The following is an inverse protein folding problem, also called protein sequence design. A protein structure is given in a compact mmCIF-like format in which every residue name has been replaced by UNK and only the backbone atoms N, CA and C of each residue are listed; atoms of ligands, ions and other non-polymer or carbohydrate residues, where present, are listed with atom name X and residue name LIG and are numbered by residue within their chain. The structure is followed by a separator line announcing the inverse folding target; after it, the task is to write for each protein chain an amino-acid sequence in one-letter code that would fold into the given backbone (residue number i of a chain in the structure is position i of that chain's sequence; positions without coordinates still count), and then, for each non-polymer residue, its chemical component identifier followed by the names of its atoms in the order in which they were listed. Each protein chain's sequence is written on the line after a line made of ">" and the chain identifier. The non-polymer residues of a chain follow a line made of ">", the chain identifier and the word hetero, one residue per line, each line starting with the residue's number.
data_IF_861922885410
#
_entry.id   IF_861922885410
#
_cell.length_a   1.000
_cell.length_b   1.000
_cell.length_c   1.000
_cell.angle_alpha   90.00
_cell.angle_beta   90.00
_cell.angle_gamma   90.00
#
_symmetry.space_group_name_H-M   'P 1'
#
loop_
_entity.id
_entity.type
_entity.pdbx_description
1 polymer ?
#
# COMPACT_ATOMS: atom_id res chain seq x y z
N UNK A 1 26.86 20.80 -35.26
CA UNK A 1 27.28 21.54 -33.83
C UNK A 1 26.27 21.79 -32.93
N UNK A 2 26.24 20.70 -32.32
CA UNK A 2 25.01 21.25 -30.73
C UNK A 2 25.97 22.01 -29.53
N UNK A 3 25.38 23.50 -29.90
CA UNK A 3 25.70 23.67 -28.77
C UNK A 3 25.07 23.77 -27.43
N UNK A 4 26.20 23.43 -26.28
CA UNK A 4 25.83 23.10 -25.13
C UNK A 4 25.42 24.25 -24.42
N UNK A 5 23.90 24.09 -24.07
CA UNK A 5 23.97 25.18 -22.98
C UNK A 5 24.68 25.52 -21.77
N UNK A 6 25.05 26.73 -21.36
CA UNK A 6 25.50 27.40 -20.49
C UNK A 6 25.27 27.44 -19.52
N UNK A 7 25.13 26.89 -18.18
CA UNK A 7 23.89 27.09 -17.22
C UNK A 7 24.96 28.14 -15.68
N UNK A 8 25.80 27.86 -16.13
CA UNK A 8 27.36 28.87 -15.37
C UNK A 8 28.03 29.93 -15.57
N UNK A 9 28.03 30.90 -14.96
CA UNK A 9 29.42 31.75 -15.21
C UNK A 9 30.77 31.45 -15.25
N UNK A 10 31.48 30.98 -16.72
CA UNK A 10 32.70 30.79 -16.21
C UNK A 10 33.88 31.64 -15.00
N UNK A 11 33.30 32.59 -14.61
CA UNK A 11 34.08 33.58 -14.00
C UNK A 11 33.70 33.61 -12.62
N UNK A 12 32.67 33.81 -12.65
CA UNK A 12 32.17 33.79 -10.62
C UNK A 12 31.55 32.55 -10.53
N UNK A 13 30.82 31.30 -11.37
CA UNK A 13 30.22 30.72 -11.22
C UNK A 13 28.63 31.05 -10.60
N UNK A 14 28.19 31.81 -11.07
CA UNK A 14 26.95 31.97 -10.59
C UNK A 14 26.02 31.88 -11.78
N UNK A 15 24.74 31.55 -11.48
CA UNK A 15 23.61 30.89 -12.36
C UNK A 15 23.66 32.17 -13.38
N UNK A 16 23.39 31.58 -14.80
CA UNK A 16 23.20 32.16 -16.08
C UNK A 16 21.31 32.33 -16.61
N UNK A 17 21.23 32.94 -16.80
CA UNK A 17 19.23 33.26 -17.73
C UNK A 17 19.26 33.30 -19.01
N UNK A 18 18.21 32.79 -19.47
CA UNK A 18 18.22 33.21 -20.87
C UNK A 18 18.16 34.62 -20.44
N UNK A 19 18.21 35.18 -21.76
CA UNK A 19 17.75 36.59 -21.96
C UNK A 19 16.94 37.28 -22.69
N UNK A 20 16.78 36.22 -24.09
CA UNK A 20 16.30 36.27 -25.39
C UNK A 20 15.65 34.98 -26.05
N UNK A 21 14.55 34.78 -25.90
CA UNK A 21 13.82 33.45 -26.58
C UNK A 21 13.78 33.90 -28.11
N UNK A 22 13.83 33.49 -29.15
CA UNK A 22 13.55 33.14 -30.71
C UNK A 22 12.55 32.25 -31.18
N UNK A 23 11.25 32.67 -31.52
CA UNK A 23 10.91 31.94 -32.42
C UNK A 23 11.73 31.53 -33.50
N UNK A 24 11.93 30.04 -34.35
CA UNK A 24 12.47 30.26 -35.24
C UNK A 24 11.28 30.32 -36.69
N UNK A 25 10.09 29.73 -36.27
CA UNK A 25 8.61 29.93 -37.32
C UNK A 25 8.55 31.51 -37.79
N UNK A 26 8.41 32.08 -36.53
CA UNK A 26 7.32 33.12 -37.13
C UNK A 26 8.31 34.71 -36.33
N UNK A 27 10.08 34.48 -35.81
CA UNK A 27 10.92 35.40 -35.75
C UNK A 27 10.80 36.08 -34.77
N UNK A 28 9.69 36.31 -34.13
CA UNK A 28 9.42 37.25 -32.66
C UNK A 28 10.55 36.33 -31.82
N UNK A 29 10.58 37.52 -31.26
CA UNK A 29 11.52 38.03 -29.97
C UNK A 29 10.97 38.01 -28.48
N UNK A 30 10.97 37.03 -27.66
CA UNK A 30 10.96 37.39 -26.17
C UNK A 30 11.85 37.96 -25.07
N UNK A 31 11.36 38.82 -24.97
CA UNK A 31 12.92 39.29 -23.71
C UNK A 31 12.59 39.45 -22.42
N UNK A 32 13.23 39.30 -21.34
CA UNK A 32 12.85 38.65 -20.23
C UNK A 32 14.18 38.03 -19.59
N UNK A 33 14.36 37.47 -18.25
CA UNK A 33 14.87 36.76 -17.58
C UNK A 33 14.40 35.61 -17.46
N UNK A 34 14.39 34.72 -18.55
CA UNK A 34 13.92 32.90 -18.22
C UNK A 34 14.76 32.52 -17.48
N UNK A 35 14.67 31.46 -16.68
CA UNK A 35 15.48 30.71 -15.77
C UNK A 35 16.08 29.61 -16.98
N UNK A 36 17.36 29.06 -16.67
CA UNK A 36 17.56 27.70 -17.66
C UNK A 36 17.04 26.57 -16.89
N UNK A 37 15.99 26.78 -16.70
CA UNK A 37 15.15 25.76 -16.28
C UNK A 37 15.06 25.01 -17.48
N UNK A 38 16.11 23.94 -18.04
CA UNK A 38 15.87 23.57 -19.50
C UNK A 38 14.47 22.12 -19.83
N UNK A 39 13.53 22.70 -20.72
CA UNK A 39 12.09 22.24 -20.72
C UNK A 39 12.17 21.01 -20.26
N UNK A 40 10.53 21.11 -19.53
CA UNK A 40 9.63 20.01 -19.48
C UNK A 40 10.40 19.07 -18.11
N UNK A 41 11.72 18.79 -17.88
CA UNK A 41 12.20 17.86 -16.68
C UNK A 41 13.11 18.58 -15.60
N UNK A 42 13.43 19.86 -15.77
CA UNK A 42 14.23 20.10 -14.51
C UNK A 42 13.66 20.72 -13.45
N UNK A 43 12.32 20.70 -13.25
CA UNK A 43 11.36 21.21 -11.98
C UNK A 43 11.84 19.72 -11.14
N UNK A 44 12.29 18.68 -12.14
CA UNK A 44 12.29 17.30 -11.12
C UNK A 44 13.27 17.21 -10.04
N UNK A 45 14.44 17.29 -8.47
CA UNK A 45 15.71 17.06 -8.16
C UNK A 45 16.17 15.65 -8.07
N UNK A 46 16.42 15.72 -9.26
CA UNK A 46 16.71 14.17 -9.70
C UNK A 46 18.19 14.35 -10.81
N UNK A 47 19.43 13.49 -10.09
CA UNK A 47 20.34 13.35 -10.43
C UNK A 47 20.43 12.46 -11.43
N UNK A 48 21.51 12.14 -12.65
CA UNK A 48 22.12 11.57 -13.68
C UNK A 48 21.70 10.35 -13.30
N UNK A 49 22.35 9.98 -12.42
CA UNK A 49 21.81 8.28 -11.82
C UNK A 49 20.35 8.05 -11.78
N UNK A 50 19.85 8.92 -11.17
CA UNK A 50 18.25 8.68 -10.69
C UNK A 50 17.60 8.89 -12.09
N UNK A 51 17.45 9.83 -13.13
CA UNK A 51 17.17 9.65 -14.56
C UNK A 51 17.42 8.65 -15.15
N UNK A 52 18.49 7.84 -15.13
CA UNK A 52 18.68 6.92 -16.07
C UNK A 52 17.97 5.42 -15.41
N UNK A 53 17.73 5.71 -13.74
CA UNK A 53 16.80 4.68 -13.17
C UNK A 53 15.20 4.71 -13.76
N UNK A 54 15.30 5.78 -13.41
CA UNK A 54 13.25 6.18 -14.11
C UNK A 54 13.77 5.57 -15.63
N UNK A 55 14.16 6.19 -16.50
CA UNK A 55 14.11 5.63 -18.07
C UNK A 55 14.04 3.95 -18.11
N UNK A 56 14.84 3.40 -16.80
CA UNK A 56 15.13 2.24 -16.91
C UNK A 56 13.60 1.60 -16.62
N UNK A 57 13.18 2.32 -15.63
CA UNK A 57 11.97 1.96 -14.75
C UNK A 57 10.98 1.69 -15.91
N UNK A 58 10.57 2.55 -16.71
CA UNK A 58 9.49 3.21 -18.11
C UNK A 58 10.05 1.63 -19.14
N UNK A 59 11.53 1.52 -19.10
CA UNK A 59 11.98 0.58 -20.00
C UNK A 59 10.80 -0.81 -20.04
N UNK A 60 10.38 -1.23 -18.34
CA UNK A 60 10.43 -2.46 -17.89
C UNK A 60 8.98 -2.21 -17.67
N UNK A 61 8.22 -1.03 -18.08
CA UNK A 61 6.76 -1.17 -17.09
C UNK A 61 7.00 -1.04 -15.99
N UNK A 62 7.77 -0.67 -14.92
CA UNK A 62 7.37 -0.93 -13.70
C UNK A 62 7.98 -1.74 -13.19
N UNK A 63 8.18 -3.14 -13.54
CA UNK A 63 8.28 -4.67 -13.35
C UNK A 63 9.96 -4.83 -12.99
N UNK A 64 9.37 -4.70 -11.41
CA UNK A 64 11.01 -4.35 -10.48
C UNK A 64 11.62 -5.61 -10.76
N UNK A 65 11.24 -7.29 -11.18
CA UNK A 65 11.50 -8.05 -11.07
C UNK A 65 12.51 -8.19 -12.32
N UNK A 66 12.30 -7.84 -13.17
CA UNK A 66 13.12 -7.87 -14.08
C UNK A 66 14.12 -6.49 -14.34
N UNK A 67 13.61 -5.00 -13.87
CA UNK A 67 14.83 -4.31 -13.25
C UNK A 67 15.88 -4.78 -12.40
N UNK A 68 15.69 -6.37 -11.57
CA UNK A 68 16.49 -6.65 -10.77
C UNK A 68 17.47 -7.10 -11.25
N UNK A 69 16.91 -8.16 -12.42
CA UNK A 69 17.89 -9.17 -13.17
C UNK A 69 18.52 -8.14 -13.97
N UNK A 70 18.02 -7.08 -14.70
CA UNK A 70 18.87 -6.43 -15.78
C UNK A 70 20.46 -5.72 -14.73
N UNK A 71 20.00 -5.43 -13.64
CA UNK A 71 20.71 -4.35 -12.66
C UNK A 71 21.59 -5.34 -11.08
N UNK A 72 21.29 -6.73 -11.79
CA UNK A 72 21.82 -7.39 -11.13
C UNK A 72 21.95 -7.19 -9.40
N UNK A 73 20.57 -6.68 -9.13
CA UNK A 73 20.21 -5.69 -7.56
C UNK A 73 19.05 -6.75 -7.30
N UNK A 74 18.96 -7.35 -5.67
CA UNK A 74 17.95 -7.28 -5.02
C UNK A 74 16.74 -6.96 -5.38
N UNK A 75 15.17 -7.52 -5.41
CA UNK A 75 14.07 -6.62 -5.49
C UNK A 75 13.64 -5.64 -4.92
N UNK A 76 14.41 -5.68 -3.65
CA UNK A 76 14.05 -5.05 -2.29
C UNK A 76 15.60 -3.15 -2.66
N UNK A 77 16.72 -3.59 -3.33
CA UNK A 77 17.41 -2.36 -3.65
C UNK A 77 16.63 -1.83 -4.85
N UNK A 78 15.77 -2.72 -5.83
CA UNK A 78 15.08 -1.51 -6.63
C UNK A 78 13.86 -0.79 -6.05
N UNK A 79 13.43 -1.71 -4.98
CA UNK A 79 11.93 -0.80 -4.59
C UNK A 79 12.93 -0.02 -3.34
N UNK A 80 13.66 0.36 -2.89
CA UNK A 80 14.43 0.83 -2.09
C UNK A 80 14.72 2.74 -3.43
N UNK A 81 15.24 2.06 -4.12
CA UNK A 81 15.82 3.20 -4.66
C UNK A 81 14.81 3.90 -5.75
N UNK A 82 13.39 3.37 -6.20
CA UNK A 82 11.89 4.11 -6.51
C UNK A 82 11.50 4.76 -5.15
N UNK A 83 11.57 4.33 -4.10
CA UNK A 83 11.06 5.21 -2.69
C UNK A 83 12.02 6.42 -2.91
N UNK A 84 13.11 6.29 -3.21
CA UNK A 84 13.92 7.75 -3.21
C UNK A 84 13.90 8.57 -4.47
N UNK A 85 13.87 7.93 -5.14
CA UNK A 85 13.18 9.08 -6.36
C UNK A 85 11.87 9.76 -5.75
N UNK A 86 10.94 8.69 -5.72
CA UNK A 86 9.63 9.48 -5.33
C UNK A 86 9.38 10.71 -4.33
N UNK A 87 10.81 10.49 -3.34
CA UNK A 87 10.76 11.46 -2.20
C UNK A 87 11.80 12.30 -3.00
N UNK A 88 12.50 12.16 -3.51
CA UNK A 88 12.97 13.99 -3.99
C UNK A 88 11.67 14.36 -5.48
N UNK A 89 11.37 13.60 -6.11
CA UNK A 89 10.56 14.43 -6.68
C UNK A 89 9.19 14.94 -6.03
N UNK A 90 9.16 14.96 -4.63
CA UNK A 90 7.92 15.11 -4.41
C UNK A 90 6.41 14.52 -4.86
N UNK A 91 6.79 13.50 -4.67
CA UNK A 91 5.47 12.46 -5.75
C UNK A 91 5.11 11.71 -4.45
N UNK A 92 5.42 12.03 -3.13
CA UNK A 92 4.73 11.61 -1.86
C UNK A 92 3.91 12.47 -1.67
N UNK A 93 2.64 12.48 -2.50
CA UNK A 93 0.99 12.99 -2.14
C UNK A 93 0.65 11.97 -1.44
N UNK A 94 -0.18 13.19 -0.27
CA UNK A 94 -0.16 12.55 1.43
C UNK A 94 -1.34 11.04 1.07
N UNK A 95 -2.07 10.72 -0.30
CA UNK A 95 -3.28 9.48 -0.40
C UNK A 95 -3.08 8.77 -0.25
N UNK A 96 -1.95 7.90 0.34
CA UNK A 96 -1.72 6.86 0.67
C UNK A 96 -0.87 7.00 2.40
N UNK A 97 -0.40 7.96 2.92
CA UNK A 97 -0.05 8.20 4.54
C UNK A 97 -1.46 7.25 5.39
N UNK A 98 -1.44 6.24 5.06
CA UNK A 98 -2.69 5.66 6.71
C UNK A 98 -2.35 6.90 7.77
N UNK A 99 -4.00 7.84 8.24
CA UNK A 99 -3.28 8.28 8.82
C UNK A 99 -4.17 7.45 10.00
N UNK A 100 -2.94 7.20 11.14
CA UNK A 100 -3.15 6.81 12.41
C UNK A 100 -3.66 8.12 13.40
N UNK A 101 -4.72 7.69 14.28
CA UNK A 101 -5.48 8.15 15.13
C UNK A 101 -5.65 7.67 16.51
N UNK A 102 -5.58 8.32 17.95
CA UNK A 102 -5.45 8.00 18.74
C UNK A 102 -7.23 7.96 18.98
N UNK A 103 -8.20 8.47 18.48
CA UNK A 103 -9.13 7.72 18.77
C UNK A 103 -10.79 8.18 17.74
N UNK A 104 -11.48 7.73 17.63
CA UNK A 104 -12.79 7.56 16.74
C UNK A 104 -14.14 8.19 17.28
N UNK A 105 -14.65 8.89 17.00
CA UNK A 105 -16.23 9.61 17.66
C UNK A 105 -17.22 8.09 16.67
N UNK A 106 -18.07 7.33 17.82
CA UNK A 106 -18.65 6.53 17.58
C UNK A 106 -20.07 6.24 18.14
N UNK A 107 -21.04 5.72 17.68
CA UNK A 107 -22.24 5.98 18.33
C UNK A 107 -22.73 4.18 19.14
N UNK A 108 -22.50 4.89 20.40
CA UNK A 108 -21.89 3.90 21.84
C UNK A 108 -23.56 2.82 21.63
N UNK A 109 -24.31 3.60 21.12
CA UNK A 109 -25.77 2.35 20.72
C UNK A 109 -25.44 1.13 19.90
N UNK A 110 -24.19 1.58 19.04
CA UNK A 110 -24.23 0.66 18.06
C UNK A 110 -23.40 -0.60 18.40
N UNK A 111 -23.86 -1.98 18.37
CA UNK A 111 -23.37 -3.26 18.44
C UNK A 111 -22.80 -3.84 17.29
N UNK A 112 -22.32 -2.89 16.46
CA UNK A 112 -21.57 -3.97 14.68
C UNK A 112 -20.54 -4.05 15.31
N UNK A 113 -19.63 -5.50 15.21
CA UNK A 113 -17.94 -5.43 15.36
C UNK A 113 -16.83 -4.90 15.33
N UNK A 114 -17.31 -3.81 13.93
CA UNK A 114 -16.53 -2.66 13.86
C UNK A 114 -16.73 -1.59 15.18
N UNK A 115 -17.91 -1.22 15.16
CA UNK A 115 -18.02 -0.56 16.73
C UNK A 115 -17.23 -0.90 17.94
N UNK A 116 -17.73 -2.40 17.90
CA UNK A 116 -16.90 -3.20 19.53
C UNK A 116 -14.99 -2.45 19.34
N UNK A 117 -14.63 -2.89 18.19
CA UNK A 117 -13.14 -2.80 17.77
C UNK A 117 -12.63 -1.22 17.94
N UNK A 118 -13.55 -0.35 17.81
CA UNK A 118 -13.36 0.86 17.99
C UNK A 118 -13.37 1.15 19.47
N UNK A 119 -14.26 1.08 20.24
CA UNK A 119 -14.19 1.50 21.43
C UNK A 119 -13.06 0.71 22.21
N UNK A 120 -12.89 -0.40 22.09
CA UNK A 120 -10.93 -1.00 22.41
C UNK A 120 -10.43 -0.49 22.14
N UNK A 121 -10.11 -0.04 20.94
CA UNK A 121 -8.88 0.76 20.48
C UNK A 121 -9.02 1.67 21.29
N UNK A 122 -10.07 3.12 21.27
CA UNK A 122 -10.30 3.97 21.57
C UNK A 122 -9.39 3.88 23.41
N UNK A 123 -10.15 2.85 23.99
CA UNK A 123 -9.62 2.80 25.42
C UNK A 123 -8.14 2.97 25.40
N UNK A 124 -6.92 2.63 24.52
CA UNK A 124 -5.42 2.42 24.29
C UNK A 124 -5.29 3.50 23.54
N UNK A 125 -5.83 4.40 22.97
CA UNK A 125 -5.00 5.40 22.37
C UNK A 125 -4.77 5.14 20.78
N UNK A 126 -5.83 4.44 20.21
CA UNK A 126 -5.57 4.19 19.27
C UNK A 126 -4.25 2.96 18.81
N UNK A 127 -3.72 2.90 19.83
CA UNK A 127 -3.12 1.53 19.63
C UNK A 127 -2.91 0.33 20.34
N UNK A 128 -2.96 -0.99 19.79
CA UNK A 128 -2.82 -2.27 20.83
C UNK A 128 -2.22 -3.31 20.38
N UNK A 129 -2.15 -4.62 21.09
CA UNK A 129 -1.16 -6.17 20.68
C UNK A 129 -2.38 -6.81 20.15
N UNK A 130 -2.51 -7.56 19.57
CA UNK A 130 -3.71 -8.54 19.32
C UNK A 130 -1.90 -10.24 18.86
N UNK A 131 -2.77 -11.34 19.51
CA UNK A 131 -2.18 -12.75 19.13
C UNK A 131 -2.50 -13.21 18.15
N UNK A 132 -1.20 -13.57 16.98
CA UNK A 132 -1.67 -14.25 16.12
C UNK A 132 -1.46 -15.55 16.33
N UNK A 133 -2.16 -16.45 14.86
CA UNK A 133 -2.24 -17.83 15.46
C UNK A 133 -0.94 -19.12 15.77
N UNK A 134 0.07 -18.52 15.70
CA UNK A 134 1.09 -19.50 15.80
C UNK A 134 2.12 -18.69 17.24
N UNK A 135 1.25 -17.55 18.18
CA UNK A 135 1.54 -16.93 19.45
C UNK A 135 2.43 -15.41 19.16
N UNK A 136 2.98 -15.39 18.15
CA UNK A 136 3.27 -14.22 17.83
C UNK A 136 2.58 -12.77 18.04
N UNK A 137 2.82 -11.78 18.61
CA UNK A 137 2.22 -10.67 19.04
C UNK A 137 2.72 -9.46 17.71
N UNK A 138 1.65 -8.71 17.28
CA UNK A 138 1.62 -7.79 16.48
C UNK A 138 1.02 -6.59 16.93
N UNK A 139 1.44 -5.48 16.63
CA UNK A 139 1.06 -4.49 17.00
C UNK A 139 -0.01 -3.96 15.89
N UNK A 140 -1.25 -3.21 16.54
CA UNK A 140 -2.59 -2.91 15.53
C UNK A 140 -2.46 -1.25 15.87
N UNK A 141 -2.74 -0.72 14.71
CA UNK A 141 -3.22 0.67 14.89
C UNK A 141 -4.16 1.45 14.57
N UNK A 142 -4.80 2.34 15.29
CA UNK A 142 -6.27 2.31 14.96
C UNK A 142 -5.99 3.75 13.27
N UNK A 143 -7.15 3.61 13.15
CA UNK A 143 -7.15 4.65 11.67
C UNK A 143 -8.53 5.07 10.87
N UNK A 144 -8.61 5.94 10.68
CA UNK A 144 -10.18 6.42 10.08
C UNK A 144 -11.06 5.25 9.62
N UNK A 145 -10.39 4.40 8.64
CA UNK A 145 -10.77 3.59 7.41
C UNK A 145 -10.52 1.98 8.41
N UNK A 146 -10.50 2.24 9.33
CA UNK A 146 -9.52 0.44 9.61
C UNK A 146 -8.66 0.74 10.83
N UNK A 147 -8.14 -0.59 11.08
CA UNK A 147 -6.98 -1.28 11.59
C UNK A 147 -6.05 -1.59 11.09
N UNK A 148 -4.95 -0.87 11.10
CA UNK A 148 -3.65 -1.45 10.80
C UNK A 148 -2.35 -2.37 11.57
N UNK A 149 -2.31 -3.11 11.13
CA UNK A 149 -1.49 -4.04 11.28
C UNK A 149 -0.20 -3.78 10.60
N UNK A 150 0.60 -3.01 12.08
CA UNK A 150 1.78 -2.68 11.84
C UNK A 150 2.93 -3.62 10.76
N UNK A 151 2.84 -4.81 11.53
CA UNK A 151 3.59 -5.75 10.63
C UNK A 151 3.28 -6.27 8.89
N UNK A 152 2.19 -5.46 8.75
CA UNK A 152 1.88 -5.78 6.99
C UNK A 152 1.57 -4.11 6.41
N UNK A 153 2.55 -2.99 6.22
CA UNK A 153 2.93 -2.10 5.85
C UNK A 153 2.06 -1.63 4.32
N UNK A 154 1.35 -0.60 5.05
CA UNK A 154 0.30 0.11 3.63
C UNK A 154 -1.11 -0.79 3.64
N UNK A 155 -1.32 -1.70 4.81
CA UNK A 155 -2.76 -2.75 4.90
C UNK A 155 -3.25 -2.24 5.94
N UNK A 156 -4.66 -1.76 5.49
CA UNK A 156 -5.68 -1.52 6.94
C UNK A 156 -7.16 -3.11 6.65
N UNK A 157 -6.96 -2.99 7.73
CA UNK A 157 -8.69 -4.06 7.74
C UNK A 157 -9.63 -3.11 8.46
N UNK A 158 -10.47 -3.04 7.27
CA UNK A 158 -11.04 -1.88 6.66
C UNK A 158 -12.70 -2.54 7.81
N UNK A 159 -13.45 -1.21 8.30
CA UNK A 159 -14.41 -1.15 9.07
C UNK A 159 -15.69 -1.96 8.75
N UNK A 160 -16.23 -1.77 7.70
CA UNK A 160 -16.96 -2.53 6.87
C UNK A 160 -16.60 -4.20 6.59
N UNK A 161 -15.32 -4.18 6.29
CA UNK A 161 -15.35 -5.79 6.31
C UNK A 161 -15.48 -6.70 7.38
N UNK A 162 -14.92 -6.38 8.52
CA UNK A 162 -14.75 -6.69 9.99
C UNK A 162 -16.59 -7.18 10.17
N UNK A 163 -17.30 -6.37 9.57
CA UNK A 163 -18.52 -6.55 10.00
C UNK A 163 -19.51 -7.58 8.92
N UNK A 164 -18.72 -7.82 7.54
CA UNK A 164 -19.32 -8.52 6.94
C UNK A 164 -18.71 -9.95 7.02
N UNK A 165 -17.68 -10.16 7.64
CA UNK A 165 -16.80 -11.17 7.86
C UNK A 165 -17.89 -12.05 9.10
N UNK A 166 -18.26 -11.14 10.25
CA UNK A 166 -18.75 -11.56 11.48
C UNK A 166 -20.47 -12.01 10.88
N UNK A 167 -21.00 -10.92 9.97
CA UNK A 167 -22.21 -11.87 9.26
C UNK A 167 -22.16 -12.87 8.38
N UNK A 168 -21.02 -12.78 7.78
CA UNK A 168 -20.64 -14.54 7.18
C UNK A 168 -20.81 -15.73 8.01
N UNK A 169 -19.89 -15.05 8.81
CA UNK A 169 -19.82 -16.69 9.83
C UNK A 169 -20.84 -16.77 10.64
N UNK A 170 -21.59 -16.05 10.88
CA UNK A 170 -22.82 -16.66 11.56
C UNK A 170 -24.00 -17.31 10.61
N UNK A 171 -24.08 -16.51 9.31
CA UNK A 171 -24.63 -17.10 8.14
C UNK A 171 -24.07 -19.11 7.99
N UNK A 172 -22.97 -19.28 7.98
CA UNK A 172 -21.99 -20.47 7.95
C UNK A 172 -22.39 -20.88 9.50
N UNK A 173 -23.12 -20.80 9.95
CA UNK A 173 -23.57 -21.21 11.62
C UNK A 173 -22.62 -21.78 12.52
N UNK A 174 -21.96 -20.20 12.54
CA UNK A 174 -20.57 -19.98 13.26
C UNK A 174 -19.17 -20.46 13.26
N UNK A 175 -19.39 -21.28 12.22
CA UNK A 175 -17.53 -21.47 11.62
C UNK A 175 -17.16 -20.96 10.48
N UNK A 176 -16.37 -20.26 10.36
CA UNK A 176 -15.55 -19.65 9.06
C UNK A 176 -14.31 -19.96 8.86
N UNK A 177 -13.70 -20.72 7.74
CA UNK A 177 -12.73 -20.87 7.42
C UNK A 177 -11.96 -19.76 7.44
N UNK A 178 -10.65 -19.28 7.21
CA UNK A 178 -10.25 -17.65 6.94
C UNK A 178 -8.96 -18.19 5.51
N UNK A 179 -8.81 -19.01 5.13
CA UNK A 179 -8.40 -19.92 3.68
C UNK A 179 -6.59 -19.37 3.19
N UNK A 180 -6.08 -18.61 4.84
CA UNK A 180 -4.77 -18.15 4.86
C UNK A 180 -3.58 -19.30 4.06
N UNK A 181 -4.24 -20.69 4.25
CA UNK A 181 -3.06 -21.73 3.57
C UNK A 181 -3.12 -21.90 2.10
N UNK A 182 -4.36 -21.85 2.04
CA UNK A 182 -4.57 -21.92 -0.05
C UNK A 182 -4.58 -20.74 -0.44
N UNK A 183 -4.41 -19.35 -0.29
CA UNK A 183 -3.99 -17.94 -0.17
C UNK A 183 -2.34 -17.82 -0.28
N UNK A 184 -1.69 -18.12 0.59
CA UNK A 184 -0.45 -18.29 0.83
C UNK A 184 0.04 -19.18 -0.54
N UNK A 185 -0.64 -20.71 -0.58
CA UNK A 185 -0.01 -21.54 -1.69
C UNK A 185 -0.52 -20.67 -2.95
N UNK A 186 -0.76 -19.94 -3.32
CA UNK A 186 -1.47 -19.08 -4.66
C UNK A 186 -2.15 -20.25 -5.21
N UNK A 187 -3.38 -20.49 -4.26
CA UNK A 187 -4.48 -21.62 -4.86
C UNK A 187 -5.47 -20.59 -5.30
N UNK A 188 -6.45 -21.24 -6.07
CA UNK A 188 -7.23 -20.05 -7.03
C UNK A 188 -8.91 -19.99 -5.88
N UNK A 189 -9.43 -19.17 -5.86
CA UNK A 189 -10.49 -18.65 -5.38
C UNK A 189 -11.74 -19.51 -5.79
N UNK A 190 -12.25 -19.92 -4.92
CA UNK A 190 -13.04 -21.15 -5.38
C UNK A 190 -12.86 -22.65 -5.57
N UNK A 191 -11.41 -22.97 -5.18
CA UNK A 191 -10.76 -23.86 -5.16
C UNK A 191 -10.84 -24.98 -3.90
N UNK A 192 -10.71 -26.27 -3.88
CA UNK A 192 -10.95 -27.01 -2.89
C UNK A 192 -9.90 -26.34 -1.35
N UNK A 193 -8.75 -25.84 -1.93
CA UNK A 193 -8.30 -25.23 -0.64
C UNK A 193 -8.45 -24.08 -0.36
N UNK A 194 -9.02 -23.04 -1.24
CA UNK A 194 -9.28 -21.62 -1.67
C UNK A 194 -11.23 -21.59 -1.67
N UNK A 195 -11.94 -21.92 -0.87
CA UNK A 195 -13.02 -22.22 -0.72
C UNK A 195 -13.67 -20.30 -1.13
N UNK A 196 -14.70 -20.01 -1.54
CA UNK A 196 -15.35 -18.78 -1.80
C UNK A 196 -16.10 -18.52 -0.80
N UNK A 197 -16.39 -19.26 0.67
CA UNK A 197 -16.67 -18.54 1.62
C UNK A 197 -15.93 -18.83 2.93
N UNK A 198 -14.74 -18.68 2.55
CA UNK A 198 -13.13 -18.50 3.17
C UNK A 198 -12.96 -17.07 3.14
N UNK A 199 -12.43 -16.70 4.44
CA UNK A 199 -12.20 -15.23 4.49
C UNK A 199 -11.66 -14.49 3.76
N UNK A 200 -9.88 -14.89 3.00
CA UNK A 200 -9.79 -14.89 2.03
C UNK A 200 -10.39 -14.85 1.03
N UNK A 201 -10.98 -15.85 0.85
CA UNK A 201 -11.95 -15.72 -0.52
C UNK A 201 -12.83 -14.71 -0.72
N UNK A 202 -14.51 -15.08 -0.07
CA UNK A 202 -15.06 -13.85 0.75
C UNK A 202 -14.38 -12.89 0.23
N UNK A 203 -14.01 -11.86 1.15
CA UNK A 203 -13.27 -10.95 1.21
C UNK A 203 -12.59 -10.55 -0.42
N UNK A 204 -11.62 -11.29 -0.99
CA UNK A 204 -11.15 -10.74 -2.42
C UNK A 204 -12.20 -10.96 -3.11
N UNK A 205 -13.09 -11.57 -3.23
CA UNK A 205 -14.65 -11.24 -4.43
C UNK A 205 -15.53 -10.25 -4.57
N UNK A 206 -15.66 -9.86 -2.98
CA UNK A 206 -16.58 -8.78 -2.43
C UNK A 206 -15.85 -7.37 -2.16
N UNK A 207 -15.09 -7.24 -1.89
CA UNK A 207 -13.65 -6.16 -1.78
C UNK A 207 -12.87 -5.61 -2.34
N UNK A 208 -12.28 -6.82 -2.79
CA UNK A 208 -10.75 -6.11 -3.54
C UNK A 208 -10.91 -7.12 -5.46
N UNK A 209 -12.30 -6.73 -5.56
CA UNK A 209 -12.14 -6.95 -6.86
C UNK A 209 -11.98 -8.34 -8.05
N UNK A 210 -11.56 -9.22 -7.23
CA UNK A 210 -11.12 -10.08 -7.48
C UNK A 210 -12.12 -11.73 -8.28
N UNK A 211 -12.18 -12.39 -8.73
CA UNK A 211 -12.98 -13.13 -9.58
C UNK A 211 -12.86 -14.57 -9.21
N UNK A 212 -13.38 -15.71 -9.34
CA UNK A 212 -13.62 -17.38 -8.92
C UNK A 212 -12.45 -17.52 -10.07
N UNK A 213 -11.35 -18.43 -9.61
CA UNK A 213 -10.22 -19.05 -10.39
C UNK A 213 -8.97 -17.36 -10.10
N UNK A 214 -9.19 -16.88 -9.55
CA UNK A 214 -7.86 -15.37 -9.15
C UNK A 214 -7.43 -15.94 -8.22
N UNK A 215 -5.64 -15.66 -7.99
CA UNK A 215 -5.68 -15.52 -6.98
C UNK A 215 -5.16 -14.47 -5.81
N UNK A 216 -5.51 -14.84 -4.82
CA UNK A 216 -5.23 -13.56 -3.70
C UNK A 216 -4.11 -13.28 -2.60
N UNK A 217 -4.66 -12.55 -2.06
CA UNK A 217 -3.35 -12.03 -0.93
C UNK A 217 -3.70 -12.48 0.51
N UNK A 218 -2.94 -13.36 1.18
CA UNK A 218 -3.69 -13.74 2.66
C UNK A 218 -4.20 -12.53 3.30
N UNK A 219 -4.93 -11.96 4.17
CA UNK A 219 -5.33 -11.04 4.67
C UNK A 219 -5.90 -11.69 5.95
N UNK A 220 -6.70 -12.65 5.74
CA UNK A 220 -7.74 -13.43 6.92
C UNK A 220 -6.90 -13.16 7.74
N UNK A 221 -5.80 -13.25 8.00
CA UNK A 221 -5.01 -13.81 9.52
C UNK A 221 -4.97 -12.09 10.70
N UNK A 222 -5.19 -11.30 9.72
CA UNK A 222 -4.88 -10.03 10.23
C UNK A 222 -6.68 -9.71 11.20
N UNK A 223 -7.82 -9.88 10.22
CA UNK A 223 -8.72 -9.83 10.68
C UNK A 223 -9.25 -10.63 12.06
N UNK A 224 -8.77 -12.09 11.74
CA UNK A 224 -9.05 -13.36 12.86
C UNK A 224 -8.37 -12.48 13.58
N UNK A 225 -7.00 -12.31 14.08
CA UNK A 225 -6.49 -12.00 15.34
C UNK A 225 -6.97 -10.94 16.22
N UNK A 226 -7.97 -9.53 15.26
CA UNK A 226 -8.41 -8.32 15.82
C UNK A 226 -9.84 -8.65 16.48
N UNK A 227 -10.57 -9.55 15.60
CA UNK A 227 -11.32 -9.69 15.50
C UNK A 227 -11.82 -10.51 17.12
N UNK A 228 -10.56 -11.54 16.97
CA UNK A 228 -10.29 -12.42 18.57
C UNK A 228 -10.29 -11.43 19.59
N UNK A 229 -9.01 -10.58 18.97
CA UNK A 229 -8.50 -10.00 20.43
C UNK A 229 -9.93 -8.89 20.83
N UNK A 230 -10.54 -8.61 19.85
CA UNK A 230 -11.69 -8.08 20.45
C UNK A 230 -12.73 -8.72 21.29
N UNK A 231 -13.08 -9.93 20.92
CA UNK A 231 -13.42 -10.93 21.92
C UNK A 231 -14.54 -11.24 21.29
N UNK A 232 -14.76 -10.80 19.95
CA UNK A 232 -16.16 -11.40 18.82
C UNK A 232 -16.14 -12.65 18.04
N UNK A 233 -14.63 -13.10 18.34
CA UNK A 233 -14.84 -14.81 17.78
C UNK A 233 -13.20 -15.61 18.45
N UNK A 234 -13.54 -17.00 18.65
CA UNK A 234 -12.10 -17.51 18.55
C UNK A 234 -11.17 -17.30 17.41
N UNK A 235 -9.76 -17.98 17.20
CA UNK A 235 -9.24 -18.10 16.16
C UNK A 235 -8.73 -19.06 16.76
N UNK A 236 -8.63 -19.97 15.73
CA UNK A 236 -8.38 -21.12 15.97
C UNK A 236 -8.02 -22.46 14.59
N UNK A 237 -7.17 -23.42 15.23
CA UNK A 237 -6.14 -23.72 14.21
C UNK A 237 -6.75 -24.84 13.56
N UNK A 238 -6.79 -25.66 12.03
CA UNK A 238 -7.30 -26.79 11.70
C UNK A 238 -6.25 -27.55 11.64
N UNK A 239 -6.43 -28.66 11.25
CA UNK A 239 -5.93 -30.09 11.30
C UNK A 239 -5.03 -30.12 9.37
N UNK A 240 -4.97 -28.75 9.07
CA UNK A 240 -4.06 -29.24 7.70
C UNK A 240 -4.42 -27.97 6.41
N UNK A 241 -5.96 -27.46 7.16
CA UNK A 241 -6.40 -26.50 6.26
C UNK A 241 -6.39 -24.93 6.31
N UNK A 242 -5.12 -24.48 7.00
CA UNK A 242 -5.07 -23.12 7.50
C UNK A 242 -5.89 -22.86 9.01
N UNK A 243 -6.34 -21.82 9.15
CA UNK A 243 -6.97 -21.09 10.36
C UNK A 243 -8.81 -21.31 10.26
N UNK A 244 -9.75 -21.14 11.08
CA UNK A 244 -10.64 -20.90 11.18
C UNK A 244 -11.37 -20.14 12.39
N UNK A 245 -12.17 -18.81 12.17
CA UNK A 245 -12.99 -18.45 13.40
C UNK A 245 -14.17 -18.97 13.50
N UNK A 246 -14.08 -19.27 15.04
CA UNK A 246 -15.49 -19.13 15.69
C UNK A 246 -16.11 -18.80 16.26
N UNK A 247 -17.12 -17.98 16.21
CA UNK A 247 -18.14 -16.58 16.66
C UNK A 247 -19.65 -17.14 17.65
#
# INVERSE_FOLDING_TARGET
>A
MENKMIEKCPICNGKMYVSVLKCKECGIEIKGEFPISQGGASALPLEQEDLAFVMLFLKHEGNMTKMAQELGKSFYDIRTQVREINRKMDNEKEENKMRIVESLEINEKEEKPSSIIIRKMNERNGTAFCKMLKGDEIEIRLTEKGVHPVSFPGFVCEWEIFDAIMEKAKELGGKMYRGDAGAQGGAKIGSRELPVDSIDGFISLRYYGKQVGDTTTRRSTYYAAILAWAGLCENCRSDGNGGYILV
#
